data_IF_479697338795
#
_entry.id   IF_479697338795
#
_cell.length_a   1.000
_cell.length_b   1.000
_cell.length_c   1.000
_cell.angle_alpha   90.00
_cell.angle_beta   90.00
_cell.angle_gamma   90.00
#
_symmetry.space_group_name_H-M   'P 1'
#
loop_
_entity.id
_entity.type
_entity.pdbx_description
1 polymer ?
#
# COMPACT_ATOMS: atom_id res chain seq x y z
N UNK A 1 16.65 6.30 -1.04
CA UNK A 1 15.19 5.71 -1.48
C UNK A 1 15.42 4.69 -2.03
N UNK A 2 14.76 3.66 -1.20
CA UNK A 2 14.84 2.49 -1.82
C UNK A 2 13.56 2.03 -2.84
N UNK A 3 14.07 2.35 -3.99
CA UNK A 3 13.21 1.65 -5.38
C UNK A 3 12.60 0.45 -4.84
N UNK A 4 12.75 -0.46 -4.42
CA UNK A 4 12.03 -1.71 -4.23
C UNK A 4 10.82 -1.02 -3.20
N UNK A 5 10.76 -0.46 -2.57
CA UNK A 5 9.96 -0.29 -1.18
C UNK A 5 9.21 0.37 -2.13
N UNK A 6 9.25 1.88 -2.93
CA UNK A 6 8.28 2.33 -3.93
C UNK A 6 7.93 1.15 -4.68
N UNK A 7 8.36 0.46 -5.61
CA UNK A 7 7.82 -0.19 -6.22
C UNK A 7 6.64 -1.26 -5.69
N UNK A 8 6.94 -1.72 -4.20
CA UNK A 8 5.65 -2.64 -3.76
C UNK A 8 4.52 -1.59 -3.51
N UNK A 9 4.94 -0.58 -2.84
CA UNK A 9 3.98 0.68 -2.96
C UNK A 9 2.86 0.70 -4.01
N UNK A 10 3.35 0.88 -4.85
CA UNK A 10 2.74 1.21 -6.11
C UNK A 10 1.99 0.12 -6.63
N UNK A 11 2.45 -1.15 -6.70
CA UNK A 11 2.33 -2.62 -6.84
C UNK A 11 0.84 -2.62 -5.77
N UNK A 12 0.98 -2.43 -4.73
CA UNK A 12 0.07 -2.50 -3.55
C UNK A 12 -0.88 -1.59 -3.84
N UNK A 13 -1.14 -0.36 -3.85
CA UNK A 13 -1.70 0.72 -4.55
C UNK A 13 -2.90 0.62 -6.10
N UNK A 14 -2.45 -0.62 -6.76
CA UNK A 14 -2.94 -0.47 -8.44
C UNK A 14 -3.72 -1.61 -7.57
N UNK A 15 -2.96 -2.50 -6.95
CA UNK A 15 -4.02 -3.84 -6.55
C UNK A 15 -5.11 -3.70 -5.99
N UNK A 16 -4.90 -2.49 -4.79
CA UNK A 16 -6.04 -1.99 -3.96
C UNK A 16 -7.12 -1.06 -4.89
N UNK A 17 -6.74 -0.76 -5.33
CA UNK A 17 -7.78 -0.01 -6.45
C UNK A 17 -9.01 -1.03 -7.42
N UNK A 18 -7.72 -1.93 -7.63
CA UNK A 18 -8.46 -2.93 -8.82
C UNK A 18 -9.65 -3.87 -8.08
N UNK A 19 -9.11 -3.64 -6.81
CA UNK A 19 -9.41 -4.98 -5.48
C UNK A 19 -11.20 -3.64 -5.23
N UNK A 20 -10.40 -2.57 -5.01
CA UNK A 20 -12.14 -1.28 -4.72
C UNK A 20 -12.96 -1.15 -5.46
N UNK A 21 -12.55 -1.54 -6.75
CA UNK A 21 -13.67 -1.40 -7.64
C UNK A 21 -14.46 -2.58 -8.20
N UNK A 22 -13.79 -3.53 -7.91
CA UNK A 22 -14.38 -5.19 -7.96
C UNK A 22 -15.25 -5.61 -6.74
N UNK A 23 -15.50 -5.11 -5.73
CA UNK A 23 -15.51 -5.12 -4.41
C UNK A 23 -15.58 -4.18 -3.32
N UNK A 24 -16.29 -4.04 -2.35
CA UNK A 24 -16.88 -3.52 -1.82
C UNK A 24 -15.59 -2.85 -0.82
N UNK A 25 -15.44 -2.28 -0.38
CA UNK A 25 -14.08 -1.29 0.09
C UNK A 25 -14.33 -1.89 1.68
N UNK A 26 -15.42 -2.38 2.43
CA UNK A 26 -15.44 -3.38 3.44
C UNK A 26 -14.51 -4.88 3.08
N UNK A 27 -14.37 -5.25 2.33
CA UNK A 27 -13.89 -6.58 1.86
C UNK A 27 -13.21 -7.01 2.35
N UNK A 28 -12.66 -8.14 3.12
CA UNK A 28 -11.71 -8.40 3.61
C UNK A 28 -10.15 -8.27 3.15
N UNK A 29 -10.26 -8.58 1.88
CA UNK A 29 -9.38 -8.68 0.93
C UNK A 29 -8.73 -6.62 0.41
N UNK A 30 -9.90 -6.28 0.21
CA UNK A 30 -9.41 -4.88 0.32
C UNK A 30 -9.02 -4.21 1.74
N UNK A 31 -9.29 -3.85 3.15
CA UNK A 31 -8.73 -4.30 4.07
C UNK A 31 -7.37 -4.53 4.43
N UNK A 32 -7.42 -5.81 3.94
CA UNK A 32 -5.97 -6.15 4.12
C UNK A 32 -4.83 -5.76 3.02
N UNK A 33 -5.40 -5.87 1.98
CA UNK A 33 -4.54 -4.72 0.82
C UNK A 33 -4.18 -3.60 1.17
N UNK A 34 -5.24 -2.72 1.97
CA UNK A 34 -5.21 -1.61 2.77
C UNK A 34 -4.18 -1.36 3.75
N UNK A 35 -4.21 -2.68 4.71
CA UNK A 35 -3.14 -2.52 5.92
C UNK A 35 -1.51 -2.47 5.02
N UNK A 36 -1.47 -3.66 4.50
CA UNK A 36 -0.35 -4.34 3.69
C UNK A 36 0.72 -2.37 2.83
N UNK A 37 -0.48 -2.11 2.30
CA UNK A 37 -0.12 -0.39 1.94
C UNK A 37 0.24 0.95 3.17
N UNK A 38 -0.42 0.31 4.09
CA UNK A 38 -0.01 1.54 5.11
C UNK A 38 1.24 0.77 5.81
N UNK A 39 1.36 -0.24 6.09
CA UNK A 39 2.79 -0.92 6.74
C UNK A 39 4.29 -0.41 5.76
N UNK A 40 3.81 -0.54 4.07
CA UNK A 40 4.77 -0.22 3.59
C UNK A 40 5.42 1.00 3.25
N UNK A 41 3.70 1.75 3.40
CA UNK A 41 4.20 3.70 3.78
C UNK A 41 4.92 4.03 5.18
N UNK A 42 4.52 3.16 6.06
CA UNK A 42 4.71 3.42 7.18
C UNK A 42 6.74 3.10 7.36
N UNK A 43 6.88 2.18 6.62
CA UNK A 43 8.28 1.72 6.68
C UNK A 43 8.90 2.61 5.92
N UNK A 44 8.27 3.06 4.73
CA UNK A 44 9.32 4.35 3.76
C UNK A 44 9.30 5.64 4.49
N UNK A 45 8.62 5.52 5.32
CA UNK A 45 8.65 7.42 6.32
C UNK A 45 9.65 7.07 7.29
N UNK A 46 9.30 6.20 7.45
CA UNK A 46 10.90 5.47 9.13
C UNK A 46 12.44 5.18 7.71
N UNK A 47 12.22 5.28 6.85
CA UNK A 47 13.93 5.09 6.30
C UNK A 47 14.16 6.60 6.01
N UNK A 48 12.67 7.53 5.28
CA UNK A 48 13.21 8.97 5.07
C UNK A 48 12.20 9.46 5.69
N UNK A 49 12.63 9.25 7.16
CA UNK A 49 12.41 10.72 8.15
C UNK A 49 12.83 12.18 7.48
N UNK A 50 12.15 12.45 6.25
CA UNK A 50 12.52 13.91 5.71
C UNK A 50 12.46 14.95 7.64
N UNK A 51 13.36 15.23 7.82
CA UNK A 51 13.41 16.36 8.76
C UNK A 51 13.93 17.72 8.42
#
# INVERSE_FOLDING_TARGET
MDKHLLEQIEECRKELIALSDNNKLTSKIVVETSKKLDDLLNEYQSIDPKE
#
